data_IF_434781139183
#
_entry.id   IF_434781139183
#
_cell.length_a   1.000
_cell.length_b   1.000
_cell.length_c   1.000
_cell.angle_alpha   90.00
_cell.angle_beta   90.00
_cell.angle_gamma   90.00
#
_symmetry.space_group_name_H-M   'P 1'
#
loop_
_entity.id
_entity.type
_entity.pdbx_description
1 polymer ?
#
# COMPACT_ATOMS: atom_id res chain seq x y z
N UNK A 1 19.34 23.75 10.67
CA UNK A 1 18.97 23.17 12.26
C UNK A 1 18.87 21.64 12.69
N UNK A 2 19.45 21.70 13.73
CA UNK A 2 19.76 20.12 14.63
C UNK A 2 17.79 20.06 14.79
N UNK A 3 17.29 19.38 13.98
CA UNK A 3 15.58 18.78 14.70
C UNK A 3 15.80 18.09 16.26
N UNK A 4 15.03 18.87 17.21
CA UNK A 4 15.45 18.12 18.25
C UNK A 4 14.93 16.68 18.60
N UNK A 5 15.21 16.11 18.75
CA UNK A 5 14.45 14.85 19.31
C UNK A 5 13.21 14.76 19.35
N UNK A 6 12.08 14.27 18.70
CA UNK A 6 11.10 14.26 20.03
C UNK A 6 11.31 13.11 20.78
N UNK A 7 10.86 13.05 22.07
CA UNK A 7 11.03 12.29 23.08
C UNK A 7 10.04 11.02 22.25
N UNK A 8 10.95 10.13 22.24
CA UNK A 8 9.97 8.97 21.84
C UNK A 8 8.63 8.35 23.25
N UNK A 9 8.68 8.91 24.11
CA UNK A 9 7.69 8.95 25.13
C UNK A 9 6.63 9.72 24.91
N UNK A 10 6.66 10.74 24.39
CA UNK A 10 5.82 11.94 23.66
C UNK A 10 4.88 11.17 22.57
N UNK A 11 5.23 10.17 21.72
CA UNK A 11 4.70 9.36 20.40
C UNK A 11 3.88 8.70 21.55
N UNK A 12 3.86 8.41 23.02
CA UNK A 12 2.45 7.57 23.19
C UNK A 12 2.00 8.15 24.44
N UNK A 13 1.60 9.36 24.32
CA UNK A 13 1.11 10.40 25.18
C UNK A 13 -0.76 10.22 24.41
N UNK A 14 -1.60 10.06 25.25
CA UNK A 14 -3.06 10.51 25.14
C UNK A 14 -3.16 9.02 24.07
N UNK A 15 -2.39 7.74 23.58
CA UNK A 15 -2.68 6.53 23.17
C UNK A 15 -2.96 5.60 24.98
N UNK A 16 -4.85 5.31 24.04
CA UNK A 16 -5.10 4.05 25.59
C UNK A 16 -4.09 2.83 25.75
N UNK A 17 -4.16 1.68 26.62
CA UNK A 17 -3.31 1.06 27.08
C UNK A 17 -3.17 -0.39 25.87
N UNK A 18 -3.93 -0.27 24.95
CA UNK A 18 -4.35 -1.21 23.66
C UNK A 18 -3.50 -0.33 22.23
N UNK A 19 -3.73 0.49 22.55
CA UNK A 19 -2.87 1.37 21.78
C UNK A 19 -1.33 1.49 21.40
N UNK A 20 -1.11 2.08 22.79
CA UNK A 20 0.55 1.81 23.15
C UNK A 20 0.84 0.52 23.44
N UNK A 21 0.04 -0.55 23.62
CA UNK A 21 0.82 -1.95 23.17
C UNK A 21 1.03 -2.34 21.91
N UNK A 22 0.28 -1.58 21.16
CA UNK A 22 0.28 -2.12 19.93
C UNK A 22 1.65 -1.05 19.17
N UNK A 23 1.83 -0.20 19.74
CA UNK A 23 3.02 0.94 19.24
C UNK A 23 4.22 0.18 19.68
N UNK A 24 4.21 -0.05 20.83
CA UNK A 24 5.37 -0.69 21.65
C UNK A 24 5.85 -1.96 21.20
N UNK A 25 4.84 -2.91 20.58
CA UNK A 25 4.90 -4.33 20.13
C UNK A 25 6.38 -4.54 19.75
N UNK A 26 7.37 -5.34 20.00
CA UNK A 26 8.53 -5.70 19.69
C UNK A 26 8.42 -7.34 18.38
N UNK A 27 7.00 -7.22 17.94
CA UNK A 27 6.77 -8.48 17.20
C UNK A 27 6.82 -8.07 16.07
N UNK A 28 7.58 -8.40 15.73
CA UNK A 28 7.96 -9.11 13.80
C UNK A 28 6.97 -8.77 13.17
N UNK A 29 6.08 -10.14 13.17
CA UNK A 29 4.88 -10.05 12.38
C UNK A 29 3.65 -9.86 13.50
N UNK A 30 2.99 -8.44 13.62
CA UNK A 30 1.98 -7.73 14.10
C UNK A 30 0.83 -8.22 13.31
N UNK A 31 -0.36 -8.34 13.80
CA UNK A 31 -1.88 -8.28 13.43
C UNK A 31 -2.47 -7.52 14.60
N UNK A 32 -3.08 -6.48 14.33
CA UNK A 32 -4.03 -6.10 14.56
C UNK A 32 -5.30 -5.91 14.83
N UNK A 33 -6.35 -6.67 15.24
CA UNK A 33 -7.52 -6.77 15.11
C UNK A 33 -8.11 -5.40 15.89
N UNK A 34 -9.01 -4.67 14.91
CA UNK A 34 -9.84 -3.52 15.48
C UNK A 34 -11.03 -3.35 14.97
N UNK A 35 -11.89 -2.61 15.73
CA UNK A 35 -13.29 -2.03 15.20
C UNK A 35 -13.47 -0.91 14.69
N UNK A 36 -14.64 -0.69 14.16
CA UNK A 36 -14.70 1.03 13.01
C UNK A 36 -14.43 1.75 14.44
N UNK A 37 -13.72 2.78 13.51
CA UNK A 37 -13.56 4.03 14.95
C UNK A 37 -12.48 3.96 16.11
N UNK A 38 -11.73 2.66 16.06
CA UNK A 38 -10.89 2.05 16.87
C UNK A 38 -9.31 3.02 17.26
N UNK A 39 -9.10 3.77 16.24
CA UNK A 39 -7.91 3.98 15.86
C UNK A 39 -6.92 3.94 14.82
N UNK A 40 -7.21 2.75 14.15
CA UNK A 40 -6.02 2.20 13.46
C UNK A 40 -5.06 2.71 12.45
N UNK A 41 -5.52 4.41 12.31
CA UNK A 41 -4.38 4.52 11.52
C UNK A 41 -3.45 5.45 12.33
N UNK A 42 -3.93 5.67 13.68
CA UNK A 42 -3.14 6.45 14.59
C UNK A 42 -2.44 5.49 15.29
N UNK A 43 -2.69 4.46 15.45
CA UNK A 43 -1.85 3.42 15.72
C UNK A 43 -0.83 2.91 15.01
N UNK A 44 -1.16 2.70 13.29
CA UNK A 44 -0.41 2.42 12.47
C UNK A 44 1.50 3.96 11.75
N UNK A 45 -0.11 5.09 12.17
CA UNK A 45 1.41 6.11 11.99
C UNK A 45 2.14 6.18 13.47
N UNK A 46 1.91 5.80 14.76
CA UNK A 46 2.43 6.61 15.60
C UNK A 46 3.45 5.24 16.61
N UNK A 47 2.94 4.03 15.92
CA UNK A 47 3.82 2.76 15.70
C UNK A 47 5.13 3.03 14.71
N UNK A 48 5.01 3.79 13.41
CA UNK A 48 5.82 4.20 12.28
C UNK A 48 7.10 5.18 13.04
N UNK A 49 6.26 6.23 14.03
CA UNK A 49 6.82 7.39 14.08
C UNK A 49 7.56 7.06 16.06
N UNK A 50 6.99 6.05 16.27
CA UNK A 50 8.27 5.90 17.99
C UNK A 50 9.07 4.62 17.42
N UNK A 51 9.14 3.76 16.56
CA UNK A 51 9.57 2.80 16.18
C UNK A 51 11.44 4.03 15.76
N UNK A 52 10.88 4.87 14.64
CA UNK A 52 12.06 5.34 14.20
C UNK A 52 12.38 6.75 15.09
N UNK A 53 11.84 6.79 16.14
CA UNK A 53 12.54 7.64 16.97
C UNK A 53 13.05 6.79 18.33
N UNK A 54 12.85 5.31 18.54
CA UNK A 54 13.38 4.80 19.14
C UNK A 54 14.77 4.15 18.08
N UNK A 55 14.83 4.32 16.81
CA UNK A 55 15.77 3.54 15.98
C UNK A 55 15.66 1.87 16.07
N UNK A 56 14.54 1.73 16.38
CA UNK A 56 14.40 0.20 16.41
C UNK A 56 14.15 -0.04 14.58
N UNK A 57 13.78 1.39 13.79
CA UNK A 57 13.40 1.21 12.05
C UNK A 57 14.22 2.18 11.69
N UNK A 58 14.67 2.28 10.14
CA UNK A 58 14.90 3.15 9.07
C UNK A 58 14.00 3.74 8.55
N UNK A 59 13.27 4.62 8.63
CA UNK A 59 12.07 5.31 7.67
C UNK A 59 12.11 5.32 6.49
N UNK A 60 13.35 5.36 5.82
CA UNK A 60 13.21 5.55 4.54
C UNK A 60 13.57 3.87 3.91
N UNK A 61 13.26 2.57 4.93
CA UNK A 61 13.05 1.62 4.17
C UNK A 61 11.53 0.98 5.39
N UNK A 62 10.81 2.05 5.53
CA UNK A 62 9.24 1.61 5.89
C UNK A 62 8.19 1.57 4.68
N UNK A 63 7.26 0.50 4.26
CA UNK A 63 6.81 0.81 3.40
C UNK A 63 5.26 0.82 4.12
N UNK A 64 4.53 1.47 4.01
CA UNK A 64 3.04 1.92 4.35
C UNK A 64 1.69 1.59 3.29
N UNK A 65 1.42 0.45 3.12
CA UNK A 65 0.17 0.58 2.09
C UNK A 65 -1.18 0.48 2.35
N UNK A 66 -2.12 1.26 1.85
CA UNK A 66 -3.69 1.40 1.88
C UNK A 66 -3.80 1.19 0.60
N UNK A 67 -5.32 1.04 0.77
CA UNK A 67 -6.49 1.01 -0.61
C UNK A 67 -6.73 2.09 -1.42
N UNK A 68 -6.25 3.68 -1.09
CA UNK A 68 -6.86 4.04 -1.32
C UNK A 68 -5.53 5.22 -1.70
N UNK A 69 -6.04 6.42 -3.08
CA UNK A 69 -4.79 7.60 -2.56
C UNK A 69 -5.04 8.64 -1.91
N UNK A 70 -6.27 8.73 -1.23
CA UNK A 70 -6.21 9.91 -0.55
C UNK A 70 -5.92 9.33 0.94
N UNK A 71 -5.75 8.14 1.54
CA UNK A 71 -5.41 7.61 2.89
C UNK A 71 -4.37 7.68 2.54
N UNK A 72 -3.28 6.93 1.12
CA UNK A 72 -1.67 7.21 0.67
C UNK A 72 -1.43 8.39 1.68
N UNK A 73 -2.21 9.71 1.19
CA UNK A 73 -1.52 10.92 1.27
C UNK A 73 -1.77 10.85 2.88
N UNK A 74 -2.99 10.84 3.04
CA UNK A 74 -3.36 11.52 4.48
C UNK A 74 -2.40 10.20 5.63
N UNK A 75 -1.53 8.85 5.35
CA UNK A 75 -0.61 8.64 6.06
C UNK A 75 0.79 9.20 6.08
N UNK A 76 1.04 9.67 4.43
CA UNK A 76 2.61 10.30 4.67
C UNK A 76 2.64 11.52 5.49
N UNK A 77 1.49 12.56 5.47
CA UNK A 77 1.08 13.69 6.25
C UNK A 77 1.13 13.36 7.86
N UNK A 78 0.23 12.84 8.15
CA UNK A 78 0.33 12.28 9.55
C UNK A 78 1.48 11.84 10.11
N UNK A 79 2.30 10.77 9.22
CA UNK A 79 3.77 10.49 9.67
C UNK A 79 4.81 11.58 9.84
N UNK A 80 4.30 12.81 8.88
CA UNK A 80 5.60 13.92 8.56
C UNK A 80 4.96 14.58 10.39
N UNK A 81 3.81 15.25 10.60
CA UNK A 81 3.51 16.00 11.60
C UNK A 81 4.21 15.04 12.78
N UNK A 82 4.15 14.02 12.97
CA UNK A 82 4.92 12.99 14.25
C UNK A 82 6.70 13.34 14.27
N UNK A 83 7.24 14.19 13.50
CA UNK A 83 8.34 14.62 13.33
C UNK A 83 9.55 13.41 12.54
N UNK A 84 8.91 12.64 11.58
CA UNK A 84 9.87 11.17 11.06
C UNK A 84 10.31 12.50 10.15
N UNK A 85 11.82 12.56 9.88
CA UNK A 85 12.30 13.77 9.10
C UNK A 85 12.68 12.63 7.98
N UNK A 86 12.62 11.59 7.58
CA UNK A 86 12.85 11.07 6.47
C UNK A 86 12.02 10.58 5.78
N UNK A 87 11.47 10.70 4.24
CA UNK A 87 10.32 10.07 4.12
C UNK A 87 10.14 8.73 4.19
N UNK A 88 9.07 8.35 4.77
CA UNK A 88 8.27 7.03 4.40
C UNK A 88 7.35 6.73 3.31
N UNK A 89 7.71 5.41 2.61
CA UNK A 89 7.30 5.19 1.65
C UNK A 89 5.69 4.89 1.77
N UNK A 90 4.88 5.39 1.48
CA UNK A 90 3.59 5.02 1.53
C UNK A 90 2.46 5.19 0.33
N UNK A 91 1.90 4.67 -0.09
CA UNK A 91 1.23 4.20 -0.92
C UNK A 91 0.08 3.17 -1.14
N UNK A 92 -0.45 2.91 -2.35
CA UNK A 92 -1.75 2.21 -2.73
C UNK A 92 -0.79 0.54 -3.41
N UNK A 93 -1.25 -0.25 -3.34
CA UNK A 93 -0.62 -1.65 -3.77
C UNK A 93 -0.15 -1.73 -5.49
N UNK A 94 -0.79 -0.91 -5.81
CA UNK A 94 -1.22 -0.31 -7.51
C UNK A 94 -0.27 0.35 -7.42
N UNK A 95 0.06 2.01 -6.74
CA UNK A 95 1.01 2.86 -6.82
C UNK A 95 2.58 2.25 -6.29
N UNK A 96 2.68 1.32 -6.08
CA UNK A 96 4.16 0.93 -4.96
C UNK A 96 4.14 -0.33 -6.50
N UNK A 97 3.61 -1.43 -6.89
CA UNK A 97 3.35 -2.09 -8.09
C UNK A 97 3.73 -1.54 -9.45
N UNK A 98 3.29 -0.19 -9.49
CA UNK A 98 3.52 0.34 -10.84
C UNK A 98 5.48 0.85 -10.47
N UNK A 99 5.52 1.40 -9.76
CA UNK A 99 6.87 1.96 -9.14
C UNK A 99 8.08 0.89 -9.11
N UNK A 100 7.83 0.24 -8.52
CA UNK A 100 8.54 -0.96 -8.97
C UNK A 100 8.88 -1.61 -10.34
N UNK A 101 7.91 -1.67 -10.86
CA UNK A 101 8.13 -2.31 -12.11
C UNK A 101 8.67 -1.19 -13.48
N UNK A 102 8.58 -0.05 -13.09
CA UNK A 102 9.29 0.67 -13.47
C UNK A 102 11.10 1.08 -13.26
N UNK A 103 11.13 0.58 -11.77
CA UNK A 103 12.80 0.63 -11.34
C UNK A 103 13.22 -0.62 -12.13
N UNK A 104 12.26 -1.75 -12.03
CA UNK A 104 13.11 -2.64 -12.51
C UNK A 104 13.60 -3.00 -14.20
N UNK A 105 12.56 -1.89 -14.83
CA UNK A 105 12.59 -1.90 -16.60
C UNK A 105 13.84 -1.05 -16.42
N UNK A 106 13.28 -0.12 -16.00
CA UNK A 106 15.21 0.98 -16.23
C UNK A 106 16.10 0.04 -15.91
N UNK A 107 16.62 -0.20 -14.20
CA UNK A 107 17.39 -1.32 -13.75
C UNK A 107 18.11 -2.41 -15.20
N UNK A 108 17.08 -2.51 -15.58
CA UNK A 108 17.39 -3.55 -17.05
C UNK A 108 17.43 -3.06 -18.08
N UNK A 109 17.25 -2.07 -18.89
CA UNK A 109 17.35 -1.22 -19.93
C UNK A 109 16.16 -1.40 -20.67
N UNK A 110 15.38 -2.11 -20.21
CA UNK A 110 13.99 -2.59 -21.21
C UNK A 110 12.72 -1.67 -20.60
N UNK A 111 12.23 -1.00 -21.92
CA UNK A 111 11.04 -0.18 -22.11
C UNK A 111 9.84 -1.03 -21.21
N UNK A 112 9.27 -0.14 -20.51
CA UNK A 112 8.32 -0.54 -19.89
C UNK A 112 7.13 -0.71 -20.59
N UNK A 113 6.52 -1.87 -20.43
CA UNK A 113 5.11 -2.07 -20.80
C UNK A 113 3.73 -0.78 -20.78
N UNK A 114 3.00 -0.89 -21.86
CA UNK A 114 1.51 0.35 -21.71
C UNK A 114 0.94 -0.32 -20.48
N UNK A 115 0.60 0.91 -19.69
CA UNK A 115 -0.80 0.71 -19.02
C UNK A 115 -1.56 0.73 -19.70
N UNK A 116 -2.98 -0.36 -19.84
CA UNK A 116 -3.88 -0.26 -20.19
C UNK A 116 -5.22 0.46 -19.44
N UNK A 117 -5.63 1.51 -20.25
CA UNK A 117 -6.87 2.71 -20.22
C UNK A 117 -8.19 1.98 -20.04
N UNK A 118 -8.32 0.69 -21.08
CA UNK A 118 -9.45 0.01 -21.24
C UNK A 118 -9.39 -1.57 -21.60
N UNK A 119 -9.78 -2.43 -21.07
CA UNK A 119 -9.28 -3.58 -20.90
C UNK A 119 -10.72 -3.83 -22.73
N UNK A 120 -11.70 -3.43 -22.51
CA UNK A 120 -12.61 -3.97 -23.63
C UNK A 120 -12.29 -3.51 -24.76
N UNK A 121 -11.15 -2.36 -25.52
CA UNK A 121 -10.82 -2.29 -26.50
C UNK A 121 -9.43 -3.60 -26.69
N UNK A 122 -9.18 -4.30 -26.00
CA UNK A 122 -8.16 -5.42 -26.25
C UNK A 122 -9.35 -6.51 -26.31
N UNK A 123 -10.25 -6.67 -25.63
CA UNK A 123 -11.23 -8.08 -25.29
C UNK A 123 -12.23 -8.11 -26.59
N UNK A 124 -12.98 -6.92 -26.75
CA UNK A 124 -13.68 -6.97 -27.70
C UNK A 124 -13.50 -7.39 -29.34
N UNK A 125 -12.59 -6.57 -30.04
CA UNK A 125 -11.69 -7.87 -31.21
C UNK A 125 -11.70 -8.99 -31.28
N UNK A 126 -11.23 -9.54 -29.96
CA UNK A 126 -10.67 -11.24 -30.21
C UNK A 126 -12.21 -12.05 -30.12
N UNK A 127 -13.45 -11.01 -28.97
CA UNK A 127 -14.55 -11.96 -29.16
C UNK A 127 -15.45 -12.31 -30.64
N UNK A 128 -14.98 -10.91 -31.20
CA UNK A 128 -15.67 -11.48 -32.41
C UNK A 128 -17.13 -10.87 -32.61
N UNK A 129 -17.98 -10.84 -33.98
CA UNK A 129 -19.23 -10.94 -33.33
C UNK A 129 -20.03 -12.37 -33.74
N UNK A 130 -19.38 -13.53 -32.69
CA UNK A 130 -20.06 -14.24 -32.47
C UNK A 130 -21.40 -14.77 -32.60
N UNK A 131 -22.30 -14.73 -33.43
CA UNK A 131 -23.18 -15.10 -33.24
C UNK A 131 -23.89 -16.55 -33.02
N UNK A 132 -24.89 -17.12 -31.46
CA UNK A 132 -24.87 -17.56 -30.01
C UNK A 132 -24.30 -17.68 -29.41
N UNK A 133 -22.89 -17.21 -28.98
CA UNK A 133 -21.91 -17.54 -27.79
C UNK A 133 -22.54 -15.68 -26.71
N UNK A 134 -23.36 -15.51 -26.18
CA UNK A 134 -23.86 -14.78 -25.08
C UNK A 134 -22.77 -13.93 -23.88
N UNK A 135 -21.37 -14.66 -23.98
CA UNK A 135 -20.23 -13.75 -24.04
C UNK A 135 -20.33 -12.26 -24.27
N UNK A 136 -20.39 -11.39 -23.23
CA UNK A 136 -20.28 -9.67 -23.31
C UNK A 136 -18.82 -9.68 -22.68
N UNK A 137 -18.46 -8.49 -23.61
CA UNK A 137 -16.94 -8.18 -22.90
C UNK A 137 -16.54 -7.90 -21.51
N UNK A 138 -17.44 -7.66 -20.98
CA UNK A 138 -17.69 -7.76 -19.31
C UNK A 138 -17.60 -8.88 -18.46
N UNK A 139 -18.14 -9.66 -19.21
CA UNK A 139 -18.09 -10.94 -18.36
C UNK A 139 -16.56 -11.37 -18.15
N UNK A 140 -16.14 -11.33 -19.63
CA UNK A 140 -14.90 -11.86 -19.62
C UNK A 140 -14.04 -11.04 -18.92
N UNK A 141 -14.17 -9.98 -19.05
CA UNK A 141 -13.09 -9.12 -18.47
C UNK A 141 -12.90 -9.37 -17.08
N UNK A 142 -14.53 -9.59 -16.21
CA UNK A 142 -15.02 -9.82 -14.80
C UNK A 142 -14.05 -11.30 -14.17
N UNK A 143 -13.91 -12.39 -15.26
CA UNK A 143 -13.75 -13.52 -14.99
C UNK A 143 -11.80 -13.43 -15.00
N UNK A 144 -11.92 -12.74 -15.86
CA UNK A 144 -9.57 -12.09 -16.35
C UNK A 144 -9.19 -11.48 -14.85
N UNK A 145 -10.09 -10.89 -14.47
CA UNK A 145 -10.35 -10.24 -12.93
C UNK A 145 -10.02 -10.77 -11.77
N UNK A 146 -11.13 -11.84 -11.74
CA UNK A 146 -10.85 -12.74 -10.78
C UNK A 146 -9.67 -13.71 -10.42
N UNK A 147 -9.47 -14.41 -11.77
CA UNK A 147 -8.13 -15.01 -11.80
C UNK A 147 -6.96 -14.36 -11.56
N UNK A 148 -6.69 -13.41 -12.15
CA UNK A 148 -5.81 -12.08 -11.67
C UNK A 148 -5.77 -12.09 -10.08
N UNK A 149 -6.87 -11.43 -9.60
CA UNK A 149 -6.95 -11.26 -8.18
C UNK A 149 -6.99 -12.66 -7.30
N UNK A 150 -6.78 -13.60 -8.04
CA UNK A 150 -6.42 -15.34 -7.35
C UNK A 150 -4.91 -16.07 -7.58
N UNK A 151 -4.34 -15.06 -8.41
CA UNK A 151 -2.95 -15.54 -9.07
C UNK A 151 -3.13 -16.87 -9.78
N UNK A 152 -4.22 -17.03 -10.45
CA UNK A 152 -4.65 -18.38 -11.32
C UNK A 152 -4.35 -18.03 -12.59
N UNK A 153 -3.27 -18.57 -12.96
CA UNK A 153 -2.34 -18.23 -14.63
C UNK A 153 -3.32 -19.38 -15.56
N UNK A 154 -3.17 -18.54 -16.62
CA UNK A 154 -3.78 -19.51 -18.04
C UNK A 154 -2.86 -21.22 -18.02
N UNK A 155 -3.22 -22.29 -18.61
CA UNK A 155 -2.14 -23.27 -18.64
C UNK A 155 -1.04 -23.13 -20.31
N UNK A 156 -0.21 -23.39 -19.74
CA UNK A 156 0.88 -23.54 -20.58
C UNK A 156 0.65 -24.45 -21.72
#
# INVERSE_FOLDING_TARGET
MPSVPHDADSLLEGLDPSQREAVTSEARPLAIHAGAGSGKTRVLTHRIAWQSATGAISPGRVLALTFTRKAAGELRERISRLGVSESVAAGTFHSMALAQLRRYHSDRGTPMPAVLGSKARILAPMLGKRDSSQLRVIDVASEIEWAKARLVAPPR
#
